data_IF_235162117588
#
_entry.id   IF_235162117588
#
_cell.length_a   1.000
_cell.length_b   1.000
_cell.length_c   1.000
_cell.angle_alpha   90.00
_cell.angle_beta   90.00
_cell.angle_gamma   90.00
#
_symmetry.space_group_name_H-M   'P 1'
#
loop_
_entity.id
_entity.type
_entity.pdbx_description
1 polymer ?
#
# COMPACT_ATOMS: atom_id res chain seq x y z
N UNK A 1 12.03 -23.15 17.31
CA UNK A 1 12.21 -22.36 18.14
C UNK A 1 11.32 -21.16 18.13
N UNK A 2 10.73 -20.55 19.04
CA UNK A 2 9.86 -19.56 19.10
C UNK A 2 10.07 -18.33 18.53
N UNK A 3 9.17 -17.63 18.02
CA UNK A 3 8.80 -16.08 17.80
C UNK A 3 7.62 -15.53 17.67
N UNK A 4 6.51 -16.03 19.23
CA UNK A 4 5.25 -16.42 18.96
C UNK A 4 4.85 -14.46 19.12
N UNK A 5 4.96 -13.56 17.99
CA UNK A 5 4.80 -12.35 18.14
C UNK A 5 4.28 -11.96 17.07
N UNK A 6 4.35 -12.83 15.92
CA UNK A 6 3.69 -11.97 14.76
C UNK A 6 2.50 -12.44 14.11
N UNK A 7 1.97 -11.41 14.48
CA UNK A 7 0.13 -11.08 14.38
C UNK A 7 -0.10 -10.55 13.17
N UNK A 8 -1.36 -10.64 12.74
CA UNK A 8 -2.12 -10.42 11.22
C UNK A 8 -2.34 -8.83 11.40
N UNK A 9 -1.82 -8.01 11.21
CA UNK A 9 -1.49 -6.71 11.36
C UNK A 9 -2.54 -6.16 10.28
N UNK A 10 -3.16 -6.42 9.68
CA UNK A 10 -3.88 -6.13 8.37
C UNK A 10 -4.72 -7.42 7.78
N UNK A 11 -6.15 -7.32 7.71
CA UNK A 11 -6.85 -8.18 6.64
C UNK A 11 -7.65 -7.57 5.66
N UNK A 12 -7.53 -8.37 4.48
CA UNK A 12 -8.69 -7.66 3.24
C UNK A 12 -9.05 -8.47 2.46
N UNK A 13 -10.47 -8.47 1.52
CA UNK A 13 -10.48 -9.34 0.77
C UNK A 13 -10.31 -9.02 -0.77
N UNK A 14 -10.03 -9.57 -1.48
CA UNK A 14 -9.73 -8.54 -2.61
C UNK A 14 -9.29 -10.17 -3.86
N UNK A 15 -10.11 -9.36 -5.42
CA UNK A 15 -9.89 -10.39 -6.40
C UNK A 15 -8.81 -10.12 -6.58
N UNK A 16 -8.47 -11.55 -7.81
CA UNK A 16 -6.63 -11.61 -8.61
C UNK A 16 -6.38 -10.71 -9.24
N UNK A 17 -7.46 -9.71 -9.79
CA UNK A 17 -7.24 -8.75 -10.47
C UNK A 17 -7.07 -7.39 -10.20
N UNK A 18 -7.92 -7.10 -8.73
CA UNK A 18 -7.96 -6.22 -8.40
C UNK A 18 -6.30 -5.59 -7.88
N UNK A 19 -6.15 -4.11 -8.07
CA UNK A 19 -4.94 -3.06 -7.76
C UNK A 19 -4.99 -3.08 -6.40
N UNK A 20 -3.73 -3.17 -5.97
CA UNK A 20 -3.34 -3.23 -4.19
C UNK A 20 -2.64 -1.88 -4.42
N UNK A 21 -2.56 -0.60 -3.93
CA UNK A 21 -2.14 0.57 -3.85
C UNK A 21 -1.20 0.14 -2.18
N UNK A 22 -0.51 0.10 -2.13
CA UNK A 22 0.45 0.24 -0.74
C UNK A 22 1.31 1.65 -0.84
N UNK A 23 0.34 2.47 0.40
CA UNK A 23 1.35 3.49 0.99
C UNK A 23 2.42 3.24 1.79
N UNK A 24 3.82 3.85 1.87
CA UNK A 24 4.16 3.83 2.51
C UNK A 24 4.67 4.91 3.71
N UNK A 25 5.05 5.19 4.85
CA UNK A 25 5.45 5.86 6.32
C UNK A 25 6.52 6.95 5.38
N UNK A 26 6.73 7.07 4.14
CA UNK A 26 7.80 7.84 3.30
C UNK A 26 7.09 8.94 2.45
N UNK A 27 5.52 8.64 2.60
CA UNK A 27 4.87 9.10 1.29
C UNK A 27 4.97 8.75 -0.11
N UNK A 28 5.13 7.44 -0.07
CA UNK A 28 5.17 6.80 -1.32
C UNK A 28 4.46 5.45 -1.67
N UNK A 29 3.81 5.59 -2.69
CA UNK A 29 2.81 4.95 -3.45
C UNK A 29 3.44 3.62 -4.03
N UNK A 30 3.35 2.00 -3.83
CA UNK A 30 3.56 0.91 -5.13
C UNK A 30 2.07 0.99 -5.68
N UNK A 31 1.88 -0.13 -6.63
CA UNK A 31 0.77 -0.72 -6.96
C UNK A 31 1.34 -2.09 -7.23
N UNK A 32 0.24 -3.12 -6.66
CA UNK A 32 0.30 -4.51 -7.36
C UNK A 32 -0.93 -5.26 -7.78
N UNK A 33 -1.23 -5.92 -8.60
CA UNK A 33 -2.28 -6.80 -9.14
C UNK A 33 -2.19 -7.63 -8.35
N UNK A 34 -2.99 -7.93 -7.37
CA UNK A 34 -3.30 -9.14 -6.06
C UNK A 34 -2.68 -10.24 -6.86
N UNK A 35 -3.12 -11.20 -7.95
CA UNK A 35 -2.44 -12.19 -8.33
C UNK A 35 -0.80 -11.80 -8.29
N UNK A 36 0.06 -11.03 -8.29
CA UNK A 36 1.38 -10.95 -8.11
C UNK A 36 1.86 -11.15 -6.55
N UNK A 37 1.00 -11.37 -5.68
CA UNK A 37 1.47 -12.06 -3.97
C UNK A 37 1.82 -13.14 -4.25
N UNK A 38 2.48 -13.62 -3.77
CA UNK A 38 3.05 -15.23 -3.32
C UNK A 38 1.68 -15.78 -2.72
N UNK A 39 1.24 -16.68 -3.62
CA UNK A 39 0.27 -17.86 -2.78
C UNK A 39 1.07 -18.59 -1.70
N UNK A 40 0.32 -19.04 -0.65
CA UNK A 40 0.61 -19.22 0.45
C UNK A 40 -0.49 -20.27 1.41
N UNK A 41 -0.38 -21.11 1.78
CA UNK A 41 -1.43 -21.94 2.48
C UNK A 41 -1.44 -20.95 3.69
N UNK A 42 -2.57 -21.05 4.28
CA UNK A 42 -3.54 -19.97 6.05
C UNK A 42 -2.52 -20.05 7.09
N UNK A 43 -1.07 -21.30 7.43
CA UNK A 43 -0.23 -21.60 8.14
C UNK A 43 1.15 -20.85 8.27
N UNK A 44 1.47 -20.57 6.47
CA UNK A 44 2.75 -20.33 5.90
C UNK A 44 3.06 -18.52 5.88
N UNK A 45 4.17 -18.47 6.32
CA UNK A 45 4.52 -16.71 6.88
C UNK A 45 4.46 -15.91 5.50
N UNK A 46 4.35 -16.10 4.42
CA UNK A 46 3.95 -15.97 3.26
C UNK A 46 5.91 -15.23 2.77
N UNK A 47 5.69 -14.20 1.78
CA UNK A 47 7.14 -13.11 1.93
C UNK A 47 7.35 -12.05 2.33
N UNK A 48 8.17 -11.75 2.39
CA UNK A 48 8.14 -10.47 2.98
C UNK A 48 8.19 -9.37 2.07
N UNK A 49 7.77 -8.21 2.38
CA UNK A 49 7.03 -7.23 1.54
C UNK A 49 8.30 -6.46 0.84
N UNK A 50 8.88 -5.79 1.54
CA UNK A 50 10.54 -5.36 1.10
C UNK A 50 10.76 -6.23 0.06
N UNK A 51 10.52 -7.59 -0.14
CA UNK A 51 11.17 -8.37 -1.52
C UNK A 51 10.09 -8.65 -2.40
N UNK A 52 8.89 -7.98 -2.36
CA UNK A 52 7.83 -7.77 -3.53
C UNK A 52 7.97 -6.01 -4.07
N UNK A 53 8.61 -5.09 -3.26
CA UNK A 53 8.18 -3.57 -3.65
C UNK A 53 9.63 -3.37 -3.49
N UNK A 54 10.10 -2.64 -4.39
CA UNK A 54 11.55 -1.44 -3.90
C UNK A 54 11.49 -0.68 -3.31
N UNK A 55 11.17 -0.76 -1.72
CA UNK A 55 10.52 0.25 -0.65
C UNK A 55 12.37 0.38 0.27
N UNK A 56 12.55 1.33 0.31
CA UNK A 56 13.91 1.80 0.79
C UNK A 56 13.97 0.72 2.42
N UNK A 57 14.98 0.83 2.74
CA UNK A 57 15.49 0.55 4.42
C UNK A 57 14.91 1.38 5.15
N UNK A 58 13.89 1.12 6.32
CA UNK A 58 13.41 1.63 7.44
C UNK A 58 12.13 2.46 7.34
N UNK A 59 11.85 2.54 5.92
CA UNK A 59 10.57 2.60 5.47
C UNK A 59 9.21 1.54 5.51
N UNK A 60 8.63 1.95 6.39
CA UNK A 60 7.51 1.06 6.75
C UNK A 60 6.30 1.34 5.60
N UNK A 61 5.16 0.37 5.32
CA UNK A 61 3.99 0.49 5.06
C UNK A 61 3.19 0.96 5.89
N UNK A 62 2.33 2.07 5.92
CA UNK A 62 1.51 2.80 6.21
C UNK A 62 -0.16 2.48 6.16
N UNK A 63 -0.33 1.99 4.98
CA UNK A 63 -1.64 1.29 4.71
C UNK A 63 -1.76 0.44 3.27
N UNK A 64 -2.83 -0.53 3.12
CA UNK A 64 -2.69 -1.29 2.40
C UNK A 64 -4.12 -0.57 1.69
N UNK A 65 -4.62 -0.58 0.46
CA UNK A 65 -5.90 -0.13 0.04
C UNK A 65 -6.07 -0.84 -0.76
N UNK A 66 -6.99 -1.91 -1.13
CA UNK A 66 -7.51 -2.61 -2.46
C UNK A 66 -8.71 -1.67 -3.20
N UNK A 67 -8.32 -1.65 -4.53
CA UNK A 67 -9.43 -0.77 -5.24
C UNK A 67 -9.96 -1.56 -6.23
N UNK A 68 -11.33 -2.34 -5.82
CA UNK A 68 -12.15 -3.25 -6.48
C UNK A 68 -13.08 -2.20 -7.33
N UNK A 69 -12.83 -1.46 -7.99
CA UNK A 69 -13.48 0.09 -8.85
C UNK A 69 -12.94 -0.54 -10.16
N UNK A 70 -13.06 -0.80 -11.09
CA UNK A 70 -12.68 -0.17 -12.70
C UNK A 70 -12.06 1.49 -12.95
N UNK A 71 -10.67 0.91 -13.02
CA UNK A 71 -9.81 2.40 -13.25
C UNK A 71 -10.35 3.29 -13.95
N UNK A 72 -11.17 3.37 -15.12
CA UNK A 72 -12.33 4.40 -15.81
C UNK A 72 -13.10 5.01 -14.53
N UNK A 73 -13.30 4.60 -13.65
CA UNK A 73 -14.07 4.93 -12.21
C UNK A 73 -13.35 6.00 -11.59
N UNK A 74 -11.79 5.77 -11.46
CA UNK A 74 -11.17 5.94 -10.50
C UNK A 74 -10.96 7.87 -10.43
N UNK A 75 -11.49 8.28 -11.26
CA UNK A 75 -11.58 9.95 -11.29
C UNK A 75 -12.78 10.33 -10.38
N UNK A 76 -13.92 9.61 -10.27
CA UNK A 76 -14.75 9.60 -9.44
C UNK A 76 -14.66 9.60 -7.77
N UNK A 77 -13.59 8.91 -7.19
CA UNK A 77 -12.92 8.91 -6.29
C UNK A 77 -12.02 9.64 -5.64
N UNK A 78 -12.16 9.48 -4.46
CA UNK A 78 -10.97 10.41 -3.06
C UNK A 78 -10.44 9.54 -2.71
N UNK A 79 -8.94 9.58 -2.64
CA UNK A 79 -8.24 9.17 -1.67
C UNK A 79 -8.28 10.66 -0.22
N UNK A 80 -8.16 10.40 1.18
CA UNK A 80 -7.79 11.02 2.02
C UNK A 80 -6.38 10.32 2.89
N UNK A 81 -5.49 11.28 2.77
CA UNK A 81 -4.40 11.14 3.73
C UNK A 81 -4.67 11.65 5.26
N UNK A 82 -4.27 11.20 6.51
CA UNK A 82 -3.80 11.92 7.97
C UNK A 82 -2.26 11.71 8.25
N UNK A 83 -1.96 12.69 8.47
CA UNK A 83 -0.34 12.50 9.00
C UNK A 83 -0.33 12.39 10.69
N UNK A 84 0.48 12.27 11.26
CA UNK A 84 0.67 11.89 13.08
C UNK A 84 0.73 13.34 13.20
N UNK A 85 1.00 14.10 12.22
CA UNK A 85 0.94 16.02 12.78
C UNK A 85 -0.38 16.40 12.94
N UNK A 86 -1.21 15.52 12.06
CA UNK A 86 -2.98 16.31 12.27
C UNK A 86 -3.38 17.04 11.06
N UNK A 87 -2.43 16.90 9.96
CA UNK A 87 -2.30 17.42 8.81
C UNK A 87 -3.26 16.20 7.74
N UNK A 88 -4.44 17.09 7.03
CA UNK A 88 -4.99 16.22 6.38
C UNK A 88 -5.00 16.54 5.02
N UNK A 89 -4.84 15.68 4.02
CA UNK A 89 -5.17 16.01 2.28
C UNK A 89 -5.50 14.58 1.60
N UNK A 90 -6.43 15.18 0.67
CA UNK A 90 -7.46 14.87 -0.25
C UNK A 90 -6.56 14.87 -2.06
N UNK A 91 -6.61 14.20 -1.93
CA UNK A 91 -6.33 13.79 -3.64
C UNK A 91 -7.25 12.90 -4.72
N UNK A 92 -7.79 12.80 -5.30
CA UNK A 92 -8.12 12.28 -6.66
C UNK A 92 -7.26 10.79 -6.68
N UNK A 93 -8.04 9.39 -6.67
CA UNK A 93 -7.78 7.97 -6.51
C UNK A 93 -6.92 7.87 -8.34
N UNK A 94 -7.73 8.86 -9.39
CA UNK A 94 -7.05 9.32 -10.59
C UNK A 94 -5.88 9.04 -10.97
N UNK A 95 -5.56 10.32 -9.53
CA UNK A 95 -3.37 10.21 -9.72
C UNK A 95 -2.69 9.22 -9.56
N UNK A 96 -3.39 8.08 -9.18
CA UNK A 96 -2.82 6.55 -8.91
C UNK A 96 -3.23 5.55 -9.63
N UNK A 97 -3.43 6.12 -11.26
CA UNK A 97 -3.80 5.32 -12.22
C UNK A 97 -2.13 4.89 -13.09
N UNK A 98 -1.59 5.60 -12.95
CA UNK A 98 0.27 5.50 -13.47
C UNK A 98 1.19 5.58 -12.50
N UNK A 99 0.90 4.44 -11.70
CA UNK A 99 2.26 4.08 -10.88
C UNK A 99 3.26 3.23 -11.42
N UNK A 100 4.58 4.01 -11.34
CA UNK A 100 5.62 3.38 -12.16
C UNK A 100 6.00 1.94 -11.01
N UNK A 101 6.87 1.25 -11.15
CA UNK A 101 7.63 -0.07 -10.82
C UNK A 101 8.77 0.55 -9.57
N UNK A 102 9.26 1.97 -9.42
CA UNK A 102 9.94 2.40 -8.48
C UNK A 102 8.73 3.10 -7.73
N UNK A 103 7.14 3.33 -7.98
CA UNK A 103 6.66 3.81 -6.84
C UNK A 103 6.62 5.30 -7.17
N UNK A 104 5.92 5.97 -6.80
CA UNK A 104 5.10 7.42 -7.21
C UNK A 104 5.13 8.24 -6.39
N UNK A 105 5.18 9.52 -6.31
CA UNK A 105 5.09 10.53 -4.51
C UNK A 105 3.81 10.54 -4.42
N UNK A 106 3.04 9.91 -3.32
CA UNK A 106 1.92 10.28 -2.93
C UNK A 106 1.33 11.39 -2.02
N UNK A 107 2.27 11.38 -1.50
CA UNK A 107 2.52 12.95 -0.35
C UNK A 107 3.63 13.55 -0.26
N UNK A 108 4.18 14.74 -0.19
CA UNK A 108 5.52 14.77 0.57
C UNK A 108 5.45 15.24 2.01
N UNK A 109 6.30 14.50 2.40
CA UNK A 109 6.15 14.31 4.37
C UNK A 109 7.10 15.38 4.74
N UNK A 110 6.52 16.04 5.90
CA UNK A 110 7.59 17.05 6.74
C UNK A 110 8.81 16.10 7.13
N UNK A 111 10.06 16.68 7.61
CA UNK A 111 10.85 15.73 8.58
C UNK A 111 9.87 15.26 9.53
N UNK A 112 10.07 13.86 9.84
CA UNK A 112 9.90 13.73 11.35
C UNK A 112 8.10 13.34 11.52
N UNK A 113 7.45 13.94 10.14
CA UNK A 113 5.48 13.15 10.25
C UNK A 113 5.95 11.64 9.19
N UNK A 114 4.86 11.17 9.81
CA UNK A 114 4.20 9.58 9.28
C UNK A 114 3.00 9.59 8.66
#
# INVERSE_FOLDING_TARGET
>A
ATKDEDFVTSLFVANTHTALLFFTTAGMVYTLKCWRLPLAGRNARGKAIVNLLPIPQGVGIAAIMPVDVPETEWATLQIMFATSDGDVRRNALDDFTNVMRNGKIAMKLPEGVR
#
